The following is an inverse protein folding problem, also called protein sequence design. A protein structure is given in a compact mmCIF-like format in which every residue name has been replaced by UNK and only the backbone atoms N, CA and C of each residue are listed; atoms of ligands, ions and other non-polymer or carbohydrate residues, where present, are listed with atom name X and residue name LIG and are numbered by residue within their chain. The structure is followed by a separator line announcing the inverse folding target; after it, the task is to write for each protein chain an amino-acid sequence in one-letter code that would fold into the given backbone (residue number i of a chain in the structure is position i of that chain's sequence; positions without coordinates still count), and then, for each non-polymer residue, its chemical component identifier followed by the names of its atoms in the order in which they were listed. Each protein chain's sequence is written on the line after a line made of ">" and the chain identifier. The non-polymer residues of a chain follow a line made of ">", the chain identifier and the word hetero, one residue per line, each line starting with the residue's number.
data_IF_279587402956
#
_entry.id   IF_279587402956
#
_cell.length_a   1.000
_cell.length_b   1.000
_cell.length_c   1.000
_cell.angle_alpha   90.00
_cell.angle_beta   90.00
_cell.angle_gamma   90.00
#
_symmetry.space_group_name_H-M   'P 1'
#
loop_
_entity.id
_entity.type
_entity.pdbx_description
1 polymer ?
#
# COMPACT_ATOMS: atom_id res chain seq x y z
N UNK A 1 4.02 7.39 24.45
CA UNK A 1 3.04 6.88 23.86
C UNK A 1 3.38 7.03 22.29
N UNK A 2 3.61 6.64 21.23
CA UNK A 2 3.56 7.52 20.11
C UNK A 2 2.42 7.74 19.42
N UNK A 3 2.45 8.81 18.62
CA UNK A 3 1.30 9.35 18.21
C UNK A 3 1.60 8.79 16.37
N UNK A 4 1.04 7.60 16.09
CA UNK A 4 0.49 7.41 14.84
C UNK A 4 -0.90 7.79 14.31
N UNK A 5 -1.18 8.48 13.07
CA UNK A 5 -2.11 8.85 12.76
C UNK A 5 -2.66 10.80 13.50
N UNK A 6 -2.30 11.66 12.51
CA UNK A 6 -3.40 12.07 11.74
C UNK A 6 -2.51 13.52 11.07
N UNK A 7 -1.96 13.33 9.95
CA UNK A 7 -2.05 14.84 9.12
C UNK A 7 -3.12 14.50 8.21
N UNK A 8 -4.30 15.55 8.31
CA UNK A 8 -5.26 15.99 7.41
C UNK A 8 -4.44 16.88 5.96
N UNK A 9 -5.45 16.38 4.87
CA UNK A 9 -4.97 16.98 3.56
C UNK A 9 -4.95 18.52 3.82
N UNK A 10 -3.83 19.08 4.38
CA UNK A 10 -3.28 20.63 4.17
C UNK A 10 -2.36 20.41 3.68
N UNK A 11 -3.15 20.78 2.42
CA UNK A 11 -2.10 21.22 0.70
C UNK A 11 -1.79 22.78 1.41
N UNK A 12 -1.33 23.09 2.88
CA UNK A 12 -0.74 24.16 3.31
C UNK A 12 0.47 24.16 2.02
N UNK A 13 0.69 25.27 1.57
CA UNK A 13 2.48 25.36 1.04
C UNK A 13 3.14 25.62 2.12
N UNK A 14 3.46 24.87 2.89
CA UNK A 14 4.42 24.56 4.21
C UNK A 14 5.39 25.17 3.29
N UNK A 15 6.27 26.58 3.64
CA UNK A 15 7.51 26.98 3.41
C UNK A 15 8.70 26.00 3.85
N UNK A 16 8.83 25.08 2.89
CA UNK A 16 9.73 24.30 3.53
C UNK A 16 10.88 25.04 2.82
N UNK A 17 12.04 24.38 4.17
CA UNK A 17 14.20 25.43 4.00
C UNK A 17 14.23 24.38 2.53
N UNK A 18 15.28 25.45 1.71
CA UNK A 18 15.80 24.53 0.66
C UNK A 18 16.42 23.44 0.82
N UNK A 19 16.51 23.18 1.80
CA UNK A 19 17.39 21.79 2.64
C UNK A 19 16.04 20.70 2.25
N UNK A 20 14.78 20.93 2.69
CA UNK A 20 13.78 19.75 2.59
C UNK A 20 13.01 20.02 0.86
N UNK A 21 13.38 20.88 0.25
CA UNK A 21 13.00 20.80 -1.13
C UNK A 21 13.94 19.79 -1.60
N UNK A 22 15.53 20.42 -1.61
CA UNK A 22 16.28 19.36 -2.43
C UNK A 22 15.73 17.60 -1.63
N UNK A 23 15.94 17.16 -0.56
CA UNK A 23 15.64 16.15 -0.01
C UNK A 23 14.47 15.41 -0.58
N UNK A 24 13.44 16.17 -0.84
CA UNK A 24 11.52 15.98 -1.35
C UNK A 24 12.02 15.86 -3.09
N UNK A 25 13.26 16.35 -3.75
CA UNK A 25 13.04 16.11 -4.93
C UNK A 25 13.95 14.59 -5.24
N UNK A 26 14.97 14.49 -4.49
CA UNK A 26 15.59 13.08 -4.67
C UNK A 26 14.72 12.37 -4.46
N UNK A 27 13.96 12.41 -3.25
CA UNK A 27 12.62 11.26 -3.18
C UNK A 27 12.21 10.68 -4.43
N UNK A 28 11.57 11.90 -4.61
CA UNK A 28 10.76 12.16 -5.89
C UNK A 28 11.25 11.03 -6.56
N UNK A 29 12.67 11.20 -7.04
CA UNK A 29 13.14 10.41 -8.22
C UNK A 29 12.81 9.33 -8.47
N UNK A 30 13.10 8.42 -7.13
CA UNK A 30 13.17 6.87 -7.15
C UNK A 30 11.62 6.83 -6.64
N UNK A 31 10.78 7.33 -6.39
CA UNK A 31 9.36 6.89 -6.28
C UNK A 31 8.47 6.87 -6.98
N UNK A 32 8.84 5.81 -7.72
CA UNK A 32 8.32 4.52 -9.30
C UNK A 32 7.49 3.35 -8.13
N UNK A 33 6.39 3.90 -7.77
CA UNK A 33 5.41 2.61 -7.00
C UNK A 33 4.84 2.28 -8.43
N UNK A 34 4.87 0.71 -8.29
CA UNK A 34 4.16 0.01 -9.49
C UNK A 34 2.56 0.18 -9.41
N UNK A 35 2.33 1.41 -10.28
CA UNK A 35 1.31 2.94 -9.90
C UNK A 35 0.44 2.27 -10.45
N UNK A 36 -0.30 1.27 -11.74
CA UNK A 36 -1.79 1.81 -11.43
C UNK A 36 -2.98 0.96 -10.52
N UNK A 37 -2.22 -0.32 -10.98
CA UNK A 37 -3.27 -1.64 -9.64
C UNK A 37 -2.99 -1.23 -8.42
N UNK A 38 -2.25 -0.70 -7.68
CA UNK A 38 -2.24 -0.19 -6.18
C UNK A 38 -2.57 0.74 -6.17
N UNK A 39 -3.15 2.02 -6.45
CA UNK A 39 -3.31 3.29 -6.66
C UNK A 39 -5.27 3.26 -6.64
N UNK A 40 -5.49 1.97 -7.88
CA UNK A 40 -6.50 1.71 -7.42
C UNK A 40 -7.46 1.28 -6.26
N UNK A 41 -6.37 0.13 -5.80
CA UNK A 41 -6.56 -0.10 -4.22
C UNK A 41 -6.41 0.48 -2.99
N UNK A 42 -5.84 1.45 -3.11
CA UNK A 42 -5.86 3.39 -2.11
C UNK A 42 -6.86 3.45 -2.38
N UNK A 43 -7.55 4.22 -3.70
CA UNK A 43 -8.84 4.37 -3.76
C UNK A 43 -9.57 3.86 -3.31
N UNK A 44 -10.08 2.22 -2.46
CA UNK A 44 -10.67 1.29 -2.04
C UNK A 44 -10.68 1.79 -1.05
N UNK A 45 -9.80 2.10 -0.21
CA UNK A 45 -9.14 2.10 1.10
C UNK A 45 -9.08 0.67 1.56
N UNK A 46 -8.56 -0.34 0.61
CA UNK A 46 -7.87 -1.73 1.08
C UNK A 46 -7.60 -2.44 0.39
N UNK A 47 -6.12 -2.58 0.85
CA UNK A 47 -4.85 -3.36 0.23
C UNK A 47 -4.89 -4.58 0.13
N UNK A 48 -4.47 -5.17 -0.52
CA UNK A 48 -4.43 -7.05 -0.71
C UNK A 48 -2.80 -7.44 0.02
N UNK A 49 -2.64 -7.94 0.80
CA UNK A 49 -1.81 -8.64 1.50
C UNK A 49 -1.81 -10.18 2.19
N UNK A 50 -0.37 -10.73 1.81
CA UNK A 50 0.40 -11.97 2.59
C UNK A 50 0.50 -12.07 3.75
N UNK A 51 -0.33 -12.70 5.03
CA UNK A 51 0.03 -13.16 5.70
C UNK A 51 1.48 -14.20 5.83
N UNK A 52 2.79 -13.78 6.36
CA UNK A 52 3.89 -14.44 6.08
C UNK A 52 4.04 -15.22 7.44
N UNK A 53 3.40 -14.80 8.69
CA UNK A 53 3.60 -15.23 9.88
C UNK A 53 3.04 -16.74 10.44
N UNK A 54 2.97 -17.59 11.07
CA UNK A 54 2.04 -18.10 11.63
C UNK A 54 1.11 -18.45 12.98
N UNK A 55 0.31 -17.25 12.88
CA UNK A 55 -0.53 -16.93 14.15
C UNK A 55 -1.02 -17.78 15.02
N UNK A 56 -1.63 -18.90 14.87
CA UNK A 56 -1.78 -19.93 15.80
C UNK A 56 0.02 -20.44 16.36
N UNK A 57 0.81 -20.31 16.22
CA UNK A 57 2.34 -20.32 17.14
C UNK A 57 2.57 -19.09 17.53
N UNK A 58 2.86 -18.22 16.45
CA UNK A 58 3.23 -16.61 17.26
C UNK A 58 2.49 -15.26 17.72
N UNK A 59 1.13 -15.69 17.47
CA UNK A 59 -0.01 -14.92 18.00
C UNK A 59 0.31 -13.76 17.47
N UNK A 60 0.29 -13.70 16.52
CA UNK A 60 0.65 -12.51 15.39
C UNK A 60 0.15 -12.47 14.32
N UNK A 61 -0.32 -11.81 13.08
CA UNK A 61 -0.75 -12.22 11.91
C UNK A 61 0.20 -10.41 11.00
N UNK A 62 1.53 -11.22 10.63
CA UNK A 62 2.44 -9.68 10.39
C UNK A 62 2.48 -10.42 8.96
N UNK A 63 2.43 -9.22 7.66
CA UNK A 63 2.73 -10.15 6.49
C UNK A 63 3.02 -8.74 5.60
N UNK A 64 2.79 -9.07 4.35
CA UNK A 64 3.36 -7.96 3.43
C UNK A 64 2.39 -7.58 2.67
N UNK A 65 2.37 -6.55 1.35
CA UNK A 65 1.72 -6.16 0.62
C UNK A 65 1.72 -7.05 -0.71
N UNK A 66 1.12 -7.32 -1.78
CA UNK A 66 1.51 -7.72 -2.88
C UNK A 66 1.78 -6.81 -3.83
N UNK A 67 3.01 -7.26 -4.77
CA UNK A 67 3.28 -6.13 -5.42
C UNK A 67 3.14 -7.13 -7.26
N UNK A 68 3.92 -5.93 -7.81
CA UNK A 68 3.78 -6.80 -9.30
C UNK A 68 3.13 -8.46 -9.82
N UNK A 69 3.97 -8.83 -10.02
CA UNK A 69 3.42 -10.40 -10.95
C UNK A 69 2.41 -11.35 -9.79
N UNK A 70 3.30 -10.88 -8.20
CA UNK A 70 2.09 -11.78 -7.96
C UNK A 70 0.88 -11.10 -7.20
N UNK A 71 0.53 -10.00 -7.17
CA UNK A 71 -0.69 -9.30 -7.23
C UNK A 71 -1.64 -9.74 -7.94
N UNK A 72 -0.95 -9.80 -9.26
CA UNK A 72 -1.85 -10.48 -10.59
C UNK A 72 -2.13 -11.24 -10.72
N UNK A 73 -1.62 -12.39 -10.25
CA UNK A 73 -1.51 -14.01 -10.16
C UNK A 73 -2.72 -13.94 -8.56
N UNK A 74 -3.10 -13.32 -7.85
CA UNK A 74 -3.83 -13.54 -6.91
C UNK A 74 -5.60 -12.67 -7.24
N UNK A 75 -5.01 -11.69 -8.15
CA UNK A 75 -6.32 -10.86 -8.24
C UNK A 75 -6.82 -11.50 -9.23
N UNK A 76 -6.01 -12.50 -10.24
CA UNK A 76 -7.11 -13.00 -11.53
C UNK A 76 -7.49 -14.53 -10.38
N UNK A 77 -7.00 -14.92 -9.38
CA UNK A 77 -7.43 -16.18 -8.84
C UNK A 77 -9.19 -15.82 -7.84
N UNK A 78 -9.10 -14.58 -7.52
CA UNK A 78 -10.14 -13.88 -6.74
C UNK A 78 -11.22 -13.53 -7.84
N UNK A 79 -11.07 -13.38 -8.91
CA UNK A 79 -12.11 -13.11 -9.73
C UNK A 79 -12.74 -14.24 -10.17
N UNK A 80 -11.99 -15.42 -10.50
CA UNK A 80 -12.60 -16.42 -11.48
C UNK A 80 -13.47 -17.40 -9.81
N UNK A 81 -12.53 -17.75 -8.73
CA UNK A 81 -13.55 -17.45 -7.61
C UNK A 81 -15.46 -16.81 -7.31
N UNK A 82 -14.49 -15.68 -7.52
CA UNK A 82 -15.71 -14.81 -7.08
C UNK A 82 -16.94 -15.34 -8.30
N UNK A 83 -16.83 -15.60 -9.64
CA UNK A 83 -17.43 -15.84 -10.46
C UNK A 83 -18.22 -17.16 -10.31
N UNK A 84 -17.96 -17.78 -9.19
CA UNK A 84 -18.08 -19.29 -9.62
C UNK A 84 -18.94 -19.34 -8.43
N UNK A 85 -18.34 -18.50 -6.94
CA UNK A 85 -19.54 -18.32 -6.05
C UNK A 85 -20.50 -17.55 -6.16
N UNK A 86 -21.13 -16.73 -7.18
CA UNK A 86 -21.95 -16.16 -7.64
C UNK A 86 -22.77 -16.45 -8.46
N UNK A 87 -22.54 -17.87 -8.99
CA UNK A 87 -23.65 -18.73 -10.02
C UNK A 87 -23.94 -20.03 -8.88
#
# INVERSE_FOLDING_TARGET
>A
MYNWQKSEDVTDEVKNSNNVQRKLEQRQKDNRLDIPVIEEQLGGGRLLACISSRPGQCGTADGYILKGKELEFYMKKLQKKMSNDAA
#
